data_IF_260749449372
#
_entry.id   IF_260749449372
#
_cell.length_a   1.000
_cell.length_b   1.000
_cell.length_c   1.000
_cell.angle_alpha   90.00
_cell.angle_beta   90.00
_cell.angle_gamma   90.00
#
_symmetry.space_group_name_H-M   'P 1'
#
loop_
_entity.id
_entity.type
_entity.pdbx_description
1 polymer ?
#
# COMPACT_ATOMS: atom_id res chain seq x y z
N UNK A 1 18.85 -33.77 4.49
CA UNK A 1 18.46 -33.99 3.32
C UNK A 1 17.08 -33.76 2.53
N UNK A 2 16.21 -34.95 3.51
CA UNK A 2 14.49 -34.29 2.99
C UNK A 2 14.06 -33.46 3.78
N UNK A 3 14.45 -33.13 5.20
CA UNK A 3 14.32 -31.99 5.76
C UNK A 3 14.39 -30.52 5.07
N UNK A 4 15.73 -30.49 4.51
CA UNK A 4 16.49 -29.44 3.74
C UNK A 4 15.52 -29.00 2.55
N UNK A 5 15.41 -29.91 1.76
CA UNK A 5 14.51 -29.60 0.51
C UNK A 5 12.99 -29.14 0.77
N UNK A 6 12.34 -29.85 2.02
CA UNK A 6 11.12 -29.37 2.45
C UNK A 6 11.46 -27.92 3.04
N UNK A 7 12.23 -27.24 3.92
CA UNK A 7 12.62 -25.87 4.18
C UNK A 7 12.73 -25.35 2.76
N UNK A 8 13.56 -25.66 2.16
CA UNK A 8 13.72 -24.86 0.92
C UNK A 8 12.07 -24.52 0.17
N UNK A 9 11.70 -25.91 -0.07
CA UNK A 9 9.99 -25.42 -0.91
C UNK A 9 9.52 -24.41 -0.22
N UNK A 10 9.43 -24.52 1.37
CA UNK A 10 8.73 -23.63 1.73
C UNK A 10 9.44 -22.08 1.59
N UNK A 11 10.16 -21.81 2.04
CA UNK A 11 11.11 -20.77 1.86
C UNK A 11 10.99 -20.27 0.36
N UNK A 12 10.80 -20.91 -0.63
CA UNK A 12 10.41 -20.53 -2.20
C UNK A 12 9.10 -19.72 -2.06
N UNK A 13 7.97 -20.86 -1.84
CA UNK A 13 6.62 -20.53 -2.03
C UNK A 13 6.51 -19.08 -0.81
N UNK A 14 6.62 -18.95 -0.08
CA UNK A 14 6.99 -18.06 0.76
C UNK A 14 6.97 -16.99 -0.04
N UNK A 15 8.41 -16.84 -0.54
CA UNK A 15 9.51 -15.81 -1.29
C UNK A 15 8.39 -15.04 -2.44
N UNK A 16 7.85 -16.16 -3.41
CA UNK A 16 6.67 -16.01 -4.07
C UNK A 16 5.95 -15.13 -4.04
N UNK A 17 4.99 -15.75 -2.57
CA UNK A 17 3.67 -15.04 -2.40
C UNK A 17 4.27 -13.43 -1.51
N UNK A 18 5.38 -13.38 -0.53
CA UNK A 18 5.62 -12.27 -0.66
C UNK A 18 6.29 -11.24 -1.82
N UNK A 19 7.08 -11.63 -2.65
CA UNK A 19 6.54 -10.83 -4.37
C UNK A 19 5.58 -10.78 -4.72
N UNK A 20 4.47 -11.42 -4.98
CA UNK A 20 3.34 -11.01 -5.26
C UNK A 20 2.55 -10.12 -4.46
N UNK A 21 2.51 -9.91 -3.34
CA UNK A 21 1.79 -8.83 -2.47
C UNK A 21 2.81 -7.61 -2.51
N UNK A 22 3.52 -7.75 -2.61
CA UNK A 22 4.79 -6.27 -2.86
C UNK A 22 4.14 -5.92 -4.36
N UNK A 23 4.36 -6.52 -5.51
CA UNK A 23 4.14 -6.22 -6.29
C UNK A 23 2.17 -5.68 -7.03
N UNK A 24 1.40 -6.19 -5.78
CA UNK A 24 0.07 -5.79 -6.11
C UNK A 24 -0.55 -4.32 -5.46
N UNK A 25 0.81 -4.51 -3.75
CA UNK A 25 0.61 -3.17 -3.58
C UNK A 25 1.27 -1.88 -4.13
N UNK A 26 2.13 -2.48 -4.73
CA UNK A 26 3.22 -1.04 -5.44
C UNK A 26 2.32 -1.13 -6.68
N UNK A 27 1.52 -1.91 -7.08
CA UNK A 27 0.64 -1.33 -8.51
C UNK A 27 -0.50 -0.32 -8.46
N UNK A 28 -0.86 -0.72 -6.60
CA UNK A 28 -1.78 -0.41 -6.09
C UNK A 28 -1.46 1.20 -5.76
N UNK A 29 -0.08 1.12 -5.10
CA UNK A 29 -0.35 2.96 -4.78
C UNK A 29 0.23 3.70 -5.85
N UNK A 30 0.70 3.01 -7.27
CA UNK A 30 1.14 3.89 -7.99
C UNK A 30 0.02 4.41 -8.85
N UNK A 31 -0.81 3.25 -8.88
CA UNK A 31 -2.37 3.86 -9.52
C UNK A 31 -3.17 5.05 -8.49
N UNK A 32 -3.05 5.10 -7.36
CA UNK A 32 -3.26 5.80 -6.64
C UNK A 32 -2.64 6.99 -6.57
N UNK A 33 -1.00 7.22 -7.11
CA UNK A 33 -0.45 8.50 -7.28
C UNK A 33 -1.12 8.96 -8.49
N UNK A 34 -1.05 8.17 -9.43
CA UNK A 34 -1.25 8.48 -10.90
C UNK A 34 -2.48 9.34 -11.04
N UNK A 35 -3.40 8.21 -10.59
CA UNK A 35 -5.06 9.05 -10.50
C UNK A 35 -4.71 10.66 -10.02
N UNK A 36 -4.29 10.36 -8.47
CA UNK A 36 -3.76 12.13 -7.90
C UNK A 36 -3.06 13.15 -8.78
N UNK A 37 -2.14 12.55 -10.01
CA UNK A 37 -1.48 13.38 -10.81
C UNK A 37 -2.19 14.07 -12.27
N UNK A 38 -2.95 13.00 -12.53
CA UNK A 38 -3.64 12.95 -13.98
C UNK A 38 -5.09 13.84 -13.15
N UNK A 39 -5.04 14.36 -12.24
CA UNK A 39 -6.90 15.09 -11.95
C UNK A 39 -7.91 14.58 -12.89
N UNK A 40 -7.90 13.10 -13.93
CA UNK A 40 -8.95 13.00 -14.45
C UNK A 40 -10.23 12.81 -14.02
N UNK A 41 -11.47 13.07 -14.38
CA UNK A 41 -12.62 12.67 -14.47
C UNK A 41 -12.83 10.82 -14.35
N UNK A 42 -12.00 10.41 -14.77
CA UNK A 42 -12.17 8.97 -14.78
C UNK A 42 -12.75 8.47 -13.38
N UNK A 43 -13.95 8.19 -13.20
CA UNK A 43 -14.89 7.63 -12.32
C UNK A 43 -13.93 6.40 -11.91
N UNK A 44 -13.37 5.94 -10.91
CA UNK A 44 -12.41 4.66 -10.29
C UNK A 44 -13.69 4.11 -10.29
N UNK A 45 -13.43 2.75 -11.14
CA UNK A 45 -14.08 1.61 -11.18
C UNK A 45 -13.41 1.06 -9.35
N UNK A 46 -14.74 0.88 -8.49
CA UNK A 46 -14.18 0.27 -7.44
C UNK A 46 -13.78 -1.17 -7.24
N UNK A 47 -14.33 -1.77 -8.69
CA UNK A 47 -13.97 -2.87 -8.55
C UNK A 47 -12.39 -3.55 -8.46
N UNK A 48 -11.73 -2.17 -9.14
CA UNK A 48 -10.26 -3.13 -9.37
C UNK A 48 -9.25 -2.83 -8.17
N UNK A 49 -9.95 -1.75 -6.82
CA UNK A 49 -9.22 -1.56 -5.38
C UNK A 49 -9.71 -3.28 -4.98
N UNK A 50 -10.89 -3.47 -5.09
CA UNK A 50 -11.36 -4.99 -4.25
C UNK A 50 -10.43 -6.23 -5.27
N UNK A 51 -9.92 -6.24 -6.14
CA UNK A 51 -9.44 -7.47 -6.81
C UNK A 51 -8.05 -6.83 -6.20
N UNK A 52 -7.42 -5.84 -6.36
CA UNK A 52 -5.85 -5.74 -5.25
C UNK A 52 -5.77 -6.36 -4.19
N UNK A 53 -6.37 -5.58 -3.22
CA UNK A 53 -6.87 -5.56 -1.76
C UNK A 53 -7.34 -7.82 -1.48
N UNK A 54 -8.15 -8.20 -2.46
CA UNK A 54 -8.35 -9.69 -2.65
C UNK A 54 -7.31 -10.58 -3.12
N UNK A 55 -5.92 -10.08 -3.84
CA UNK A 55 -5.09 -10.44 -4.36
C UNK A 55 -4.16 -10.64 -2.93
N UNK A 56 -3.73 -9.83 -2.55
CA UNK A 56 -2.64 -9.17 -1.04
C UNK A 56 -3.43 -10.13 0.07
N UNK A 57 -4.48 -9.98 0.60
CA UNK A 57 -5.03 -10.77 1.67
C UNK A 57 -4.81 -12.40 1.20
N UNK A 58 -4.96 -12.70 0.21
CA UNK A 58 -4.81 -14.22 -0.40
C UNK A 58 -3.49 -14.23 -0.17
N UNK A 59 -2.33 -13.68 -0.52
CA UNK A 59 -0.86 -13.77 -0.32
C UNK A 59 -0.71 -13.88 1.20
N UNK A 60 -1.50 -12.89 2.33
CA UNK A 60 -0.93 -12.39 3.35
C UNK A 60 -1.48 -13.98 4.08
N UNK A 61 -2.73 -14.47 3.53
CA UNK A 61 -2.82 -15.93 4.19
C UNK A 61 -1.44 -17.01 3.50
N UNK A 62 -0.65 -16.79 2.58
CA UNK A 62 -0.04 -17.82 1.77
C UNK A 62 1.41 -17.35 2.78
N UNK A 63 1.33 -16.15 3.46
CA UNK A 63 2.64 -16.01 4.01
C UNK A 63 2.61 -16.40 5.64
N UNK A 64 1.53 -16.43 6.09
CA UNK A 64 1.11 -16.52 7.39
C UNK A 64 1.66 -18.31 7.58
N UNK A 65 0.78 -19.07 6.52
CA UNK A 65 0.91 -20.55 6.92
C UNK A 65 2.41 -20.50 6.00
N UNK A 66 2.85 -20.48 5.60
CA UNK A 66 4.16 -20.55 5.16
C UNK A 66 5.44 -20.21 6.18
N UNK A 67 5.30 -19.27 6.88
CA UNK A 67 5.95 -18.33 8.06
C UNK A 67 5.78 -19.08 9.15
N UNK A 68 4.03 -19.71 9.77
CA UNK A 68 4.49 -20.34 10.72
C UNK A 68 5.01 -22.09 10.58
N UNK A 69 4.78 -22.31 9.49
CA UNK A 69 5.49 -23.72 8.87
C UNK A 69 7.17 -23.66 9.36
N UNK A 70 7.67 -22.24 8.54
CA UNK A 70 9.37 -22.06 8.45
C UNK A 70 9.40 -22.18 10.09
N UNK A 71 9.13 -21.13 10.83
CA UNK A 71 9.26 -21.19 12.47
C UNK A 71 8.98 -22.52 13.02
N UNK A 72 7.81 -23.02 13.18
CA UNK A 72 7.83 -24.61 13.59
C UNK A 72 9.02 -25.85 13.00
N UNK A 73 9.54 -25.10 12.00
CA UNK A 73 10.72 -26.52 11.46
C UNK A 73 12.02 -26.38 12.17
N UNK A 74 12.30 -24.56 12.13
CA UNK A 74 13.04 -24.08 12.78
C UNK A 74 13.65 -23.98 14.45
N UNK A 75 12.12 -24.27 14.67
CA UNK A 75 12.43 -24.88 16.45
C UNK A 75 12.37 -25.89 16.85
N UNK A 76 11.81 -27.16 15.65
CA UNK A 76 11.97 -28.23 15.67
C UNK A 76 13.37 -28.66 15.46
N UNK A 77 14.54 -28.02 14.55
CA UNK A 77 15.14 -28.30 13.86
C UNK A 77 16.73 -27.56 15.31
N UNK A 78 16.50 -26.75 15.72
CA UNK A 78 17.57 -25.63 16.58
C UNK A 78 16.82 -25.50 17.76
N UNK A 79 15.98 -25.65 18.23
CA UNK A 79 15.36 -25.34 19.09
C UNK A 79 14.35 -24.20 19.68
N UNK A 80 13.98 -24.08 20.74
CA UNK A 80 13.04 -22.71 21.33
C UNK A 80 13.69 -21.77 21.40
N UNK A 81 14.58 -21.30 21.40
CA UNK A 81 15.96 -20.33 21.80
C UNK A 81 15.90 -19.17 20.40
N UNK A 82 15.75 -20.32 19.24
CA UNK A 82 15.19 -19.76 17.85
C UNK A 82 13.89 -18.87 18.22
N UNK A 83 13.04 -18.37 19.45
CA UNK A 83 11.83 -17.40 19.18
C UNK A 83 12.41 -16.16 19.66
N UNK A 84 13.87 -16.44 20.15
CA UNK A 84 14.24 -15.25 21.31
C UNK A 84 14.87 -13.98 20.00
N UNK A 85 15.35 -14.67 18.77
CA UNK A 85 16.09 -13.88 17.93
C UNK A 85 15.67 -12.68 17.44
N UNK A 86 15.77 -11.56 17.78
CA UNK A 86 15.20 -10.15 17.59
C UNK A 86 14.18 -9.98 16.21
N UNK A 87 15.17 -10.86 15.11
CA UNK A 87 15.42 -10.31 13.71
C UNK A 87 13.98 -11.26 13.67
N UNK A 88 13.51 -12.63 13.89
CA UNK A 88 12.54 -13.20 13.75
C UNK A 88 11.15 -12.41 14.02
N UNK A 89 11.47 -12.13 15.39
CA UNK A 89 10.30 -11.25 16.54
C UNK A 89 9.99 -10.19 15.46
N UNK A 90 10.95 -9.28 15.02
CA UNK A 90 10.87 -8.13 13.65
C UNK A 90 9.64 -8.86 12.51
N UNK A 91 10.10 -9.96 12.02
CA UNK A 91 9.06 -10.76 10.92
C UNK A 91 7.74 -11.08 11.30
N UNK A 92 7.78 -11.81 12.32
CA UNK A 92 6.02 -11.78 13.27
C UNK A 92 5.41 -10.83 13.22
N UNK A 93 6.36 -9.65 14.21
CA UNK A 93 5.40 -8.10 13.89
C UNK A 93 5.10 -7.46 13.23
N UNK A 94 5.91 -7.30 11.97
CA UNK A 94 5.37 -6.80 10.62
C UNK A 94 4.36 -7.62 10.02
N UNK A 95 4.20 -9.10 10.31
CA UNK A 95 3.01 -9.76 9.60
C UNK A 95 1.96 -9.29 10.33
N UNK A 96 2.09 -8.96 11.44
CA UNK A 96 0.62 -9.31 12.83
C UNK A 96 0.23 -7.38 12.08
N UNK A 97 0.98 -6.71 12.25
CA UNK A 97 1.34 -5.13 11.98
C UNK A 97 0.16 -4.99 10.34
N UNK A 98 0.99 -6.08 9.22
CA UNK A 98 -0.19 -5.99 7.93
C UNK A 98 -1.23 -6.23 7.96
N UNK A 99 -1.44 -7.54 8.98
CA UNK A 99 -2.91 -7.90 8.66
C UNK A 99 -3.57 -6.94 9.59
N UNK A 100 -3.39 -6.51 10.90
CA UNK A 100 -4.17 -5.47 11.40
C UNK A 100 -4.50 -4.24 10.35
N UNK A 101 -3.25 -3.76 9.59
CA UNK A 101 -3.07 -2.84 8.73
C UNK A 101 -3.79 -3.11 7.36
N UNK A 102 -4.43 -3.90 6.68
CA UNK A 102 -5.23 -5.19 5.98
C UNK A 102 -7.10 -5.05 6.40
N UNK A 103 -6.82 -5.40 7.41
CA UNK A 103 -8.66 -5.16 8.18
C UNK A 103 -8.82 -3.94 8.09
N UNK A 104 -8.10 -2.87 8.78
CA UNK A 104 -8.39 -1.48 8.40
C UNK A 104 -8.83 -1.10 7.22
N UNK A 105 -8.25 -1.22 6.34
CA UNK A 105 -8.21 -0.54 4.51
C UNK A 105 -9.45 -1.58 4.27
N UNK A 106 -9.65 -2.65 4.80
CA UNK A 106 -10.52 -3.25 4.11
C UNK A 106 -12.01 -2.93 4.88
N UNK A 107 -12.01 -2.40 6.18
CA UNK A 107 -13.16 -1.91 6.88
C UNK A 107 -13.69 -0.73 6.63
N UNK A 108 -12.64 0.33 6.60
CA UNK A 108 -12.55 1.91 6.53
C UNK A 108 -12.71 2.38 5.37
N UNK A 109 -11.31 2.31 4.41
CA UNK A 109 -10.86 2.90 3.46
C UNK A 109 -11.63 2.68 2.13
N UNK A 110 -12.03 1.01 1.59
CA UNK A 110 -12.28 0.66 0.43
C UNK A 110 -13.96 1.27 0.51
N UNK A 111 -15.02 1.12 1.98
CA UNK A 111 -16.09 1.59 1.66
C UNK A 111 -16.62 2.92 1.92
N UNK A 112 -15.05 3.73 1.98
CA UNK A 112 -15.42 5.53 1.77
C UNK A 112 -15.21 5.69 0.48
N UNK A 113 -13.83 5.02 -0.51
CA UNK A 113 -13.47 5.02 -1.55
C UNK A 113 -15.01 4.63 -2.74
N UNK A 114 -15.78 3.61 -2.23
CA UNK A 114 -16.50 2.91 -3.21
C UNK A 114 -18.02 4.25 -3.14
N UNK A 115 -18.23 4.94 -2.12
CA UNK A 115 -19.01 6.25 -1.73
C UNK A 115 -18.75 7.25 -2.83
N UNK A 116 -17.64 8.30 -2.43
CA UNK A 116 -17.12 8.87 -3.31
C UNK A 116 -16.40 8.79 -4.56
N UNK A 117 -16.01 7.58 -4.91
CA UNK A 117 -15.24 7.12 -6.56
C UNK A 117 -13.91 7.81 -6.32
N UNK A 118 -13.20 8.77 -5.24
CA UNK A 118 -12.20 9.20 -5.08
C UNK A 118 -11.44 9.68 -4.14
N UNK A 119 -9.82 9.73 -3.87
CA UNK A 119 -9.55 10.49 -2.64
C UNK A 119 -10.02 11.82 -2.50
N UNK A 120 -9.57 12.48 -3.87
CA UNK A 120 -9.80 13.94 -3.28
C UNK A 120 -11.27 14.17 -3.06
N UNK A 121 -12.43 13.57 -3.32
CA UNK A 121 -13.71 13.99 -2.85
C UNK A 121 -13.69 13.36 -1.26
N UNK A 122 -13.18 12.67 -0.22
CA UNK A 122 -12.59 12.26 0.32
C UNK A 122 -12.66 14.17 1.43
N UNK A 123 -13.83 13.73 2.57
CA UNK A 123 -13.06 15.09 3.64
C UNK A 123 -11.66 14.37 4.02
N UNK A 124 -11.13 15.80 4.29
CA UNK A 124 -9.91 15.88 4.79
C UNK A 124 -9.68 14.82 5.70
N UNK A 125 -10.48 14.39 6.47
CA UNK A 125 -10.07 13.52 7.85
C UNK A 125 -9.97 12.44 7.11
N UNK A 126 -10.67 11.85 6.37
CA UNK A 126 -10.89 10.62 5.82
C UNK A 126 -9.70 10.57 4.80
N UNK A 127 -9.58 11.26 4.16
CA UNK A 127 -8.14 11.12 3.16
C UNK A 127 -6.86 10.93 3.49
N UNK A 128 -6.69 11.95 5.02
CA UNK A 128 -5.47 11.50 5.52
C UNK A 128 -5.24 10.13 6.61
N UNK A 129 -6.78 9.70 6.55
CA UNK A 129 -6.73 8.05 7.00
C UNK A 129 -6.55 7.32 6.29
N UNK A 130 -6.55 7.48 5.06
CA UNK A 130 -6.67 6.54 3.88
C UNK A 130 -4.64 6.56 3.31
N UNK A 131 -4.40 8.08 3.70
CA UNK A 131 -3.27 8.20 2.82
C UNK A 131 -2.21 7.46 4.44
N UNK A 132 -2.41 7.69 5.29
CA UNK A 132 -1.65 7.34 6.46
C UNK A 132 -1.74 5.11 6.26
N UNK A 133 -3.08 4.86 6.25
CA UNK A 133 -2.96 3.84 5.98
C UNK A 133 -2.38 3.17 4.32
N UNK A 134 -2.69 3.69 3.48
CA UNK A 134 -1.44 3.36 2.76
C UNK A 134 -0.04 3.33 2.69
N UNK A 135 0.31 4.50 3.25
CA UNK A 135 1.89 4.62 3.65
C UNK A 135 2.36 3.50 4.65
N UNK A 136 1.62 3.32 5.49
CA UNK A 136 1.70 2.05 6.61
C UNK A 136 2.03 0.91 5.78
N UNK A 137 0.81 0.27 4.78
CA UNK A 137 1.19 -0.82 3.74
C UNK A 137 2.35 -1.20 2.96
N UNK A 138 2.32 0.22 2.46
CA UNK A 138 3.71 -0.15 1.25
C UNK A 138 4.85 -0.38 2.11
N UNK A 139 5.00 0.52 2.92
CA UNK A 139 6.49 1.16 4.11
C UNK A 139 7.00 -0.40 4.59
N UNK A 140 5.26 -1.17 5.36
CA UNK A 140 5.67 -2.71 5.70
C UNK A 140 5.77 -3.53 5.20
N UNK A 141 5.15 -3.46 3.70
CA UNK A 141 5.82 -4.80 3.12
C UNK A 141 7.32 -5.26 2.45
N UNK A 142 7.78 -3.26 2.02
CA UNK A 142 8.82 -3.20 1.57
C UNK A 142 9.99 -3.71 2.62
N UNK A 143 9.09 -3.45 3.93
CA UNK A 143 10.17 -3.50 5.26
C UNK A 143 10.57 -4.33 5.32
N UNK A 144 9.16 -5.62 5.32
CA UNK A 144 9.27 -7.28 5.49
C UNK A 144 10.29 -7.82 4.67
N UNK A 145 10.10 -7.44 3.56
CA UNK A 145 11.80 -7.55 2.47
C UNK A 145 12.58 -7.91 2.93
N UNK A 146 13.25 -6.40 3.11
CA UNK A 146 14.06 -6.33 3.74
C UNK A 146 14.66 -7.16 4.65
N UNK A 147 14.16 -7.55 5.70
CA UNK A 147 13.84 -8.72 6.95
C UNK A 147 14.28 -9.39 6.63
N UNK A 148 13.63 -9.86 5.32
CA UNK A 148 13.92 -11.13 4.62
C UNK A 148 15.49 -11.40 4.18
N UNK A 149 16.14 -10.69 3.48
CA UNK A 149 16.97 -10.89 2.99
C UNK A 149 18.51 -10.63 3.72
N UNK A 150 18.19 -9.77 4.87
CA UNK A 150 18.74 -8.94 5.83
C UNK A 150 19.86 -10.05 6.63
N UNK A 151 20.52 -11.31 6.40
CA UNK A 151 21.25 -11.67 7.46
C UNK A 151 22.17 -11.45 8.11
N UNK A 152 22.94 -9.97 7.74
CA UNK A 152 23.75 -9.08 9.17
C UNK A 152 22.79 -8.99 9.60
N UNK A 153 21.31 -9.09 10.02
CA UNK A 153 20.95 -8.42 11.22
C UNK A 153 20.53 -9.58 12.34
N UNK A 154 20.88 -10.65 11.81
CA UNK A 154 20.80 -12.13 13.18
C UNK A 154 22.06 -11.96 14.29
N UNK A 155 20.98 -11.62 15.68
CA UNK A 155 21.73 -11.77 16.61
C UNK A 155 22.79 -10.48 17.17
N UNK A 156 22.79 -9.65 15.95
CA UNK A 156 23.69 -8.22 16.11
C UNK A 156 22.89 -7.06 16.44
N UNK A 157 21.52 -6.72 15.99
CA UNK A 157 20.54 -5.77 16.65
C UNK A 157 19.94 -6.13 17.56
N UNK A 158 19.30 -5.39 18.47
CA UNK A 158 18.13 -5.14 19.37
C UNK A 158 16.71 -5.02 18.80
N UNK A 159 15.90 -5.90 19.49
CA UNK A 159 13.86 -5.28 18.67
C UNK A 159 13.93 -4.24 18.28
N UNK A 160 14.27 -3.27 19.46
CA UNK A 160 14.08 -1.85 19.61
C UNK A 160 14.87 -1.08 18.20
N UNK A 161 16.08 -1.84 18.35
CA UNK A 161 16.80 -0.92 17.08
C UNK A 161 16.25 -1.06 15.85
N UNK A 162 15.65 -2.58 15.30
CA UNK A 162 15.09 -2.92 13.90
C UNK A 162 13.95 -2.36 14.46
N UNK A 163 13.24 -2.02 15.30
CA UNK A 163 11.31 -1.85 14.47
C UNK A 163 11.83 -0.47 15.10
N UNK A 164 12.96 0.47 15.75
CA UNK A 164 12.94 1.80 15.68
C UNK A 164 13.20 2.55 14.36
N UNK A 165 13.85 1.99 13.11
CA UNK A 165 13.46 2.24 11.76
C UNK A 165 12.40 2.59 11.11
N UNK A 166 11.43 1.57 11.29
CA UNK A 166 10.55 1.31 10.59
C UNK A 166 8.59 2.98 11.10
N UNK A 167 9.12 3.48 11.96
CA UNK A 167 8.14 4.41 12.58
C UNK A 167 9.24 5.59 11.57
N UNK A 168 9.97 5.95 11.17
CA UNK A 168 10.54 7.06 10.46
C UNK A 168 10.44 6.66 9.06
N UNK A 169 10.73 5.43 8.54
CA UNK A 169 9.99 5.24 7.33
C UNK A 169 8.41 5.47 7.15
N UNK A 170 7.67 4.93 7.40
CA UNK A 170 6.03 5.54 7.87
C UNK A 170 5.85 6.96 7.75
N UNK A 171 6.60 7.75 8.88
CA UNK A 171 6.46 9.07 8.45
C UNK A 171 6.73 9.51 7.54
N UNK A 172 8.18 9.29 6.99
CA UNK A 172 8.75 9.69 5.69
C UNK A 172 7.44 9.58 4.65
N UNK A 173 7.18 8.07 4.31
CA UNK A 173 6.46 7.85 3.17
C UNK A 173 4.60 8.77 3.57
N UNK A 174 4.49 9.28 4.43
CA UNK A 174 3.47 9.29 4.53
C UNK A 174 3.37 10.82 4.59
N UNK A 175 4.71 11.94 5.09
CA UNK A 175 4.45 13.19 4.59
C UNK A 175 4.84 13.16 2.98
N UNK A 176 5.85 12.19 2.44
CA UNK A 176 5.74 12.18 0.90
C UNK A 176 4.36 11.96 0.02
N UNK A 177 3.15 11.25 0.66
CA UNK A 177 2.10 11.34 0.24
C UNK A 177 1.02 12.33 0.35
N UNK A 178 1.14 12.91 1.64
CA UNK A 178 1.00 14.86 1.35
C UNK A 178 1.31 15.82 0.73
N UNK A 179 2.64 15.62 0.81
CA UNK A 179 3.66 16.72 -0.43
C UNK A 179 2.63 16.41 -1.64
N UNK A 180 2.71 14.98 -2.17
CA UNK A 180 2.37 14.49 -3.50
C UNK A 180 0.89 15.46 -3.86
N UNK A 181 -0.18 14.85 -2.64
CA UNK A 181 -1.75 15.06 -2.64
C UNK A 181 -1.76 16.91 -2.23
N UNK A 182 -1.18 17.41 -1.83
CA UNK A 182 -1.24 19.31 -1.88
C UNK A 182 -0.81 19.61 -3.60
N UNK A 183 0.30 18.96 -3.84
CA UNK A 183 0.63 19.62 -5.11
C UNK A 183 -0.27 19.02 -6.00
N UNK A 184 -1.03 18.13 -6.33
CA UNK A 184 -2.09 17.86 -7.10
C UNK A 184 -3.36 18.94 -6.97
N UNK A 185 -3.58 19.03 -5.49
CA UNK A 185 -4.96 20.20 -5.35
C UNK A 185 -4.20 21.12 -5.79
N UNK A 186 -2.88 21.79 -5.47
CA UNK A 186 -2.57 23.17 -6.15
C UNK A 186 -3.10 23.33 -7.72
N UNK A 187 -2.40 22.28 -8.63
CA UNK A 187 -2.09 21.88 -9.74
C UNK A 187 -3.82 21.99 -9.93
N UNK A 188 -4.72 21.19 -9.96
CA UNK A 188 -6.13 21.22 -9.90
C UNK A 188 -6.96 22.63 -10.16
N UNK A 189 -6.20 23.24 -9.07
CA UNK A 189 -6.90 24.60 -8.93
C UNK A 189 -6.16 25.98 -9.80
N UNK A 190 -4.81 25.36 -10.56
CA UNK A 190 -4.52 26.28 -11.36
C UNK A 190 -4.86 25.88 -12.85
N UNK A 191 -5.60 24.75 -13.29
CA UNK A 191 -5.30 24.24 -14.25
C UNK A 191 -7.02 24.91 -14.67
N UNK A 192 -7.70 25.27 -13.49
CA UNK A 192 -9.44 26.23 -14.04
C UNK A 192 -8.68 27.38 -14.10
N UNK A 193 -7.69 27.70 -14.27
CA UNK A 193 -7.49 29.83 -14.74
C UNK A 193 -6.87 29.62 -16.22
N UNK A 194 -7.08 28.46 -16.85
CA UNK A 194 -6.79 29.11 -18.79
C UNK A 194 -8.58 29.53 -18.72
N UNK A 195 -8.82 30.25 -18.98
CA UNK A 195 -9.82 30.99 -19.47
C UNK A 195 -10.02 30.82 -20.94
N UNK A 196 -11.66 30.52 -21.16
CA UNK A 196 -11.57 30.19 -22.78
C UNK A 196 -11.29 31.68 -23.43
N UNK A 197 -10.02 31.74 -23.72
CA UNK A 197 -9.97 32.91 -24.70
C UNK A 197 -10.98 33.30 -26.01
N UNK A 198 -11.31 31.75 -26.49
CA UNK A 198 -12.15 31.92 -27.37
C UNK A 198 -13.43 30.97 -27.30
N UNK A 199 -14.52 31.76 -26.72
CA UNK A 199 -15.86 31.32 -26.80
C UNK A 199 -16.26 31.61 -28.28
N UNK A 200 -16.58 30.97 -28.85
CA UNK A 200 -17.27 31.20 -30.42
C UNK A 200 -18.13 32.20 -30.22
N UNK A 201 -17.74 33.37 -30.84
CA UNK A 201 -18.69 34.58 -31.26
C UNK A 201 -19.89 34.12 -31.07
N UNK A 202 -21.21 34.13 -30.63
CA UNK A 202 -22.67 33.99 -31.00
C UNK A 202 -22.94 34.73 -31.61
N UNK A 203 -22.78 34.93 -32.87
CA UNK A 203 -23.17 35.82 -34.12
C UNK A 203 -24.38 35.13 -34.66
N UNK A 204 -25.78 35.07 -33.79
CA UNK A 204 -27.33 35.05 -33.88
C UNK A 204 -27.14 36.66 -34.65
N UNK A 205 -27.95 36.82 -35.75
CA UNK A 205 -28.14 37.76 -36.46
C UNK A 205 -29.83 37.90 -35.72
N UNK A 206 -30.01 39.17 -35.27
CA UNK A 206 -30.80 39.70 -35.04
C UNK A 206 -31.86 40.31 -36.49
N UNK A 207 -32.82 39.60 -36.46
CA UNK A 207 -33.83 40.00 -37.56
C UNK A 207 -33.73 40.46 -38.84
N UNK A 208 -34.64 39.64 -39.89
CA UNK A 208 -35.50 40.45 -40.53
C UNK A 208 -36.96 39.84 -40.76
N UNK A 209 -38.04 40.39 -39.82
CA UNK A 209 -39.00 40.23 -40.54
C UNK A 209 -39.50 41.67 -41.83
N UNK A 210 -39.84 40.69 -42.68
CA UNK A 210 -40.75 41.16 -43.70
C UNK A 210 -41.33 40.38 -44.71
N UNK A 211 -42.40 40.33 -45.09
CA UNK A 211 -43.31 39.52 -45.91
C UNK A 211 -43.59 38.24 -46.42
#
# INVERSE_FOLDING_TARGET
METDFIRMGIVYLHLIACCVAIGTVFMGDLDMVRKLLRASDERTDPSHFKSLHTVVSRSLIVLWITGVALVALDVYLKGAGTLANPKLQSKIAMVVLLTINGLALQQFVLPWLKKTGSLLDLSFRRRLVALFTGAVSGVSWFYAAMLGIARPLNWKFTLTEILGAYPVMVAGGFIGMLALTAWAEYRSRHAGMDLPLFGPMDLRPLHATAH
#
